data_IF_802916307694
#
_entry.id   IF_802916307694
#
_cell.length_a   1.000
_cell.length_b   1.000
_cell.length_c   1.000
_cell.angle_alpha   90.00
_cell.angle_beta   90.00
_cell.angle_gamma   90.00
#
_symmetry.space_group_name_H-M   'P 1'
#
loop_
_entity.id
_entity.type
_entity.pdbx_description
1 polymer ?
#
# COMPACT_ATOMS: atom_id res chain seq x y z
N UNK A 1 -4.27 -3.55 30.20
CA UNK A 1 -4.05 -5.19 29.60
C UNK A 1 -4.84 -5.04 28.71
N UNK A 2 -4.55 -5.10 27.89
CA UNK A 2 -6.06 -5.66 26.39
C UNK A 2 -6.18 -7.30 26.79
N UNK A 3 -7.81 -7.61 26.94
CA UNK A 3 -7.88 -9.01 26.74
C UNK A 3 -7.27 -9.42 25.46
N UNK A 4 -6.64 -10.79 25.43
CA UNK A 4 -6.32 -11.68 24.05
C UNK A 4 -7.53 -11.87 23.20
N UNK A 5 -8.65 -11.04 23.10
CA UNK A 5 -9.36 -11.23 22.00
C UNK A 5 -9.13 -10.91 20.77
N UNK A 6 -9.71 -11.76 19.99
CA UNK A 6 -9.60 -11.88 18.38
C UNK A 6 -10.35 -10.78 18.00
N UNK A 7 -10.10 -9.88 17.02
CA UNK A 7 -10.16 -8.58 16.52
C UNK A 7 -10.97 -9.12 15.57
N UNK A 8 -12.40 -9.08 14.99
CA UNK A 8 -12.82 -9.65 14.03
C UNK A 8 -13.83 -8.22 13.52
N UNK A 9 -13.06 -7.20 12.80
CA UNK A 9 -13.59 -5.95 12.46
C UNK A 9 -14.75 -6.06 11.75
N UNK A 10 -15.86 -5.47 11.38
CA UNK A 10 -16.90 -5.18 10.27
C UNK A 10 -16.27 -4.07 9.87
N UNK A 11 -16.97 -4.05 8.31
CA UNK A 11 -16.61 -3.24 7.33
C UNK A 11 -16.36 -1.93 8.14
N UNK A 12 -17.38 -1.48 9.35
CA UNK A 12 -17.31 0.05 9.54
C UNK A 12 -16.77 0.14 10.49
N UNK A 13 -16.11 -0.94 11.07
CA UNK A 13 -14.91 -1.02 12.17
C UNK A 13 -13.79 -0.66 11.54
N UNK A 14 -13.47 -1.25 10.07
CA UNK A 14 -12.72 -1.29 8.78
C UNK A 14 -12.11 0.37 8.45
N UNK A 15 -13.20 0.90 8.45
CA UNK A 15 -13.40 2.20 7.98
C UNK A 15 -12.85 2.61 8.84
N UNK A 16 -13.26 2.97 10.20
CA UNK A 16 -12.86 3.30 11.29
C UNK A 16 -11.27 3.48 11.50
N UNK A 17 -10.27 2.18 11.41
CA UNK A 17 -9.07 2.02 10.99
C UNK A 17 -8.71 3.02 10.24
N UNK A 18 -9.05 2.78 8.98
CA UNK A 18 -8.56 3.40 7.70
C UNK A 18 -8.67 5.01 7.86
N UNK A 19 -9.69 5.66 8.42
CA UNK A 19 -9.92 7.27 8.99
C UNK A 19 -9.29 7.40 10.01
N UNK A 20 -8.57 6.44 11.17
CA UNK A 20 -7.46 6.67 12.22
C UNK A 20 -6.25 7.01 11.28
N UNK A 21 -5.95 5.96 10.44
CA UNK A 21 -4.51 6.13 9.70
C UNK A 21 -4.83 7.36 9.21
N UNK A 22 -5.50 8.06 8.13
CA UNK A 22 -5.75 9.33 7.93
C UNK A 22 -5.77 10.11 8.61
N UNK A 23 -6.08 10.14 9.84
CA UNK A 23 -6.34 11.46 11.20
C UNK A 23 -4.83 11.24 11.26
N UNK A 24 -4.16 10.54 11.37
CA UNK A 24 -2.60 10.89 12.33
C UNK A 24 -1.57 11.17 10.78
N UNK A 25 -2.32 11.08 9.17
CA UNK A 25 -1.36 11.69 8.33
C UNK A 25 -1.84 12.77 8.46
N UNK A 26 -3.51 13.62 8.54
CA UNK A 26 -3.62 14.98 8.77
C UNK A 26 -2.74 15.55 9.83
N UNK A 27 -2.48 14.97 11.31
CA UNK A 27 -1.96 15.52 12.62
C UNK A 27 -0.54 15.86 11.84
N UNK A 28 0.16 14.83 11.11
CA UNK A 28 1.63 14.75 11.08
C UNK A 28 1.67 15.86 9.69
N UNK A 29 1.22 15.60 8.90
CA UNK A 29 1.00 16.60 7.35
C UNK A 29 0.98 18.11 7.02
N UNK A 30 -0.63 17.84 8.13
CA UNK A 30 -0.93 18.98 7.59
C UNK A 30 -2.84 18.83 6.87
N UNK A 31 -4.02 19.21 7.43
CA UNK A 31 -5.06 19.17 6.62
C UNK A 31 -5.00 20.29 5.82
N UNK A 32 -4.20 20.78 4.57
CA UNK A 32 -4.40 21.85 3.57
C UNK A 32 -3.86 20.67 2.16
N UNK A 33 -3.70 21.71 1.22
CA UNK A 33 -3.33 20.99 0.22
C UNK A 33 -2.07 20.37 -0.15
N UNK A 34 -1.12 21.33 0.74
CA UNK A 34 0.51 21.17 0.88
C UNK A 34 0.58 19.29 1.77
N UNK A 35 -0.28 19.59 2.61
CA UNK A 35 -0.14 18.31 3.30
C UNK A 35 -1.35 16.99 3.10
N UNK A 36 -2.09 17.58 2.25
CA UNK A 36 -2.21 16.05 1.33
C UNK A 36 -1.65 15.73 0.14
N UNK A 37 -0.67 16.84 -0.21
CA UNK A 37 0.26 16.19 -1.59
C UNK A 37 1.40 15.64 -0.87
N UNK A 38 1.71 15.55 0.32
CA UNK A 38 2.21 14.77 1.20
C UNK A 38 2.01 13.50 1.46
N UNK A 39 0.77 13.18 2.09
CA UNK A 39 -0.04 12.01 2.08
C UNK A 39 -0.38 11.54 1.23
N UNK A 40 -0.09 11.57 0.14
CA UNK A 40 -0.40 11.22 -1.44
C UNK A 40 0.68 10.35 -1.57
N UNK A 41 2.07 10.80 -1.17
CA UNK A 41 3.29 9.77 -1.12
C UNK A 41 3.06 8.69 -0.34
N UNK A 42 2.34 8.11 0.46
CA UNK A 42 2.16 7.38 1.83
C UNK A 42 0.81 6.59 1.30
N UNK A 43 -0.59 7.50 1.28
CA UNK A 43 -1.73 6.21 0.85
C UNK A 43 -1.64 5.32 0.07
N UNK A 44 -1.33 5.04 -1.24
CA UNK A 44 -0.93 4.25 -1.77
C UNK A 44 -0.92 2.84 -1.54
N UNK A 45 0.17 3.07 -0.80
CA UNK A 45 1.16 2.16 -0.49
C UNK A 45 0.63 1.24 1.28
N UNK A 46 0.21 1.94 1.63
CA UNK A 46 -0.90 1.94 2.88
C UNK A 46 -1.73 0.71 2.89
N UNK A 47 -3.01 1.07 1.64
CA UNK A 47 -3.98 1.01 1.13
C UNK A 47 -3.90 -0.60 0.28
N UNK A 48 -2.73 -0.20 -0.45
CA UNK A 48 -1.96 -1.84 -0.68
C UNK A 48 -2.20 -3.10 -0.23
N UNK A 49 -0.94 -2.25 1.16
CA UNK A 49 -1.11 -3.50 2.29
C UNK A 49 -2.54 -3.52 2.82
N UNK A 50 -3.28 -2.68 2.91
CA UNK A 50 -4.65 -2.61 3.90
C UNK A 50 -5.47 -3.41 3.24
N UNK A 51 -5.78 -3.34 2.22
CA UNK A 51 -6.80 -4.46 1.44
C UNK A 51 -6.81 -5.63 1.47
N UNK A 52 -5.20 -6.00 2.11
CA UNK A 52 -5.05 -7.77 2.27
C UNK A 52 -5.04 -8.18 3.86
N UNK A 53 -5.81 -6.76 4.49
CA UNK A 53 -6.27 -7.56 5.99
C UNK A 53 -7.72 -7.53 5.70
N UNK A 54 -8.47 -8.98 6.02
CA UNK A 54 -9.69 -8.85 6.65
C UNK A 54 -9.95 -10.05 7.81
N UNK A 55 -11.28 -10.18 8.58
CA UNK A 55 -11.75 -10.59 9.51
C UNK A 55 -11.24 -12.13 9.32
N UNK A 56 -10.29 -13.27 10.05
CA UNK A 56 -9.14 -14.14 9.88
C UNK A 56 -9.91 -14.91 11.10
N UNK A 57 -11.34 -15.59 11.23
CA UNK A 57 -11.26 -16.35 12.69
C UNK A 57 -10.16 -17.11 13.13
N UNK A 58 -9.98 -17.28 14.21
CA UNK A 58 -9.16 -18.42 14.72
C UNK A 58 -9.48 -19.63 14.66
N UNK A 59 -11.05 -20.13 14.82
CA UNK A 59 -11.51 -21.27 14.62
C UNK A 59 -11.35 -22.17 13.48
N UNK A 60 -10.99 -21.15 12.36
CA UNK A 60 -10.70 -21.40 10.68
C UNK A 60 -9.54 -20.96 10.25
N UNK A 61 -8.64 -20.26 10.40
CA UNK A 61 -7.81 -19.95 10.19
C UNK A 61 -6.09 -20.44 11.38
N UNK A 62 -6.13 -20.25 12.54
CA UNK A 62 -5.61 -20.73 13.82
C UNK A 62 -4.20 -21.65 13.38
N UNK A 63 -4.53 -22.70 12.51
CA UNK A 63 -4.00 -23.67 11.75
C UNK A 63 -2.46 -23.04 10.77
N UNK A 64 -3.47 -22.25 9.88
CA UNK A 64 -2.55 -21.62 8.72
C UNK A 64 -2.11 -20.76 9.18
N UNK A 65 -2.32 -19.69 9.96
CA UNK A 65 -1.06 -18.78 10.84
C UNK A 65 -0.34 -19.12 11.47
N UNK A 66 0.02 -20.18 11.77
CA UNK A 66 1.31 -20.63 12.57
C UNK A 66 2.27 -21.57 11.68
N UNK A 67 1.81 -21.49 9.80
CA UNK A 67 2.43 -22.04 8.71
C UNK A 67 3.14 -20.95 8.13
N UNK A 68 2.28 -19.61 8.23
CA UNK A 68 2.33 -18.05 7.56
C UNK A 68 1.94 -17.29 8.04
N UNK A 69 2.30 -16.22 7.44
CA UNK A 69 1.81 -14.62 8.17
C UNK A 69 0.71 -14.10 6.87
N UNK A 70 -0.64 -14.83 7.37
CA UNK A 70 -1.90 -14.29 6.80
C UNK A 70 -2.13 -12.95 6.14
N UNK A 71 -1.87 -12.13 6.48
CA UNK A 71 -1.78 -10.81 6.01
C UNK A 71 -0.95 -10.54 5.15
N UNK A 72 0.12 -11.22 4.75
CA UNK A 72 1.06 -11.07 3.39
C UNK A 72 0.81 -12.08 2.74
N UNK A 73 -0.78 -12.92 2.89
CA UNK A 73 -0.82 -14.25 1.76
C UNK A 73 -1.77 -13.23 0.50
N UNK A 74 -2.13 -13.46 -0.13
CA UNK A 74 -2.73 -13.15 -0.77
C UNK A 74 -4.07 -13.98 -0.84
N UNK A 75 -5.30 -13.46 -1.11
CA UNK A 75 -6.37 -14.30 -0.66
C UNK A 75 -7.64 -13.85 -1.92
N UNK A 76 -8.34 -14.61 -2.31
CA UNK A 76 -9.31 -14.79 -3.04
C UNK A 76 -10.53 -13.37 -2.04
N UNK A 77 -11.12 -12.80 -3.06
CA UNK A 77 -12.11 -11.34 -2.74
C UNK A 77 -13.13 -12.36 -1.35
N UNK A 78 -13.66 -13.46 -1.51
CA UNK A 78 -14.54 -14.30 -0.43
C UNK A 78 -13.76 -15.69 -0.12
N UNK A 79 -13.96 -16.34 1.06
CA UNK A 79 -13.73 -17.45 1.45
C UNK A 79 -14.89 -18.46 2.06
N UNK A 80 -15.11 -19.10 1.50
CA UNK A 80 -16.34 -20.15 1.32
C UNK A 80 -16.27 -20.67 3.19
N UNK A 81 -15.09 -20.79 3.41
CA UNK A 81 -15.15 -21.48 5.00
C UNK A 81 -15.01 -20.44 5.97
N UNK A 82 -15.60 -19.31 5.58
CA UNK A 82 -16.46 -18.43 6.55
C UNK A 82 -18.29 -18.18 6.19
N UNK A 83 -18.00 -19.02 4.88
CA UNK A 83 -19.58 -18.52 4.67
C UNK A 83 -19.63 -17.13 3.74
N UNK A 84 -18.62 -16.54 2.99
CA UNK A 84 -18.65 -15.19 2.61
C UNK A 84 -19.25 -15.60 0.99
N UNK A 85 -20.03 -14.62 0.09
CA UNK A 85 -19.89 -14.95 -0.91
C UNK A 85 -20.02 -13.25 -2.07
N UNK A 86 -19.51 -13.09 -2.90
CA UNK A 86 -19.73 -12.01 -3.58
C UNK A 86 -20.88 -10.84 -3.60
N UNK A 87 -22.00 -11.64 -3.61
CA UNK A 87 -23.05 -11.06 -3.04
C UNK A 87 -23.19 -10.37 -1.60
N UNK A 88 -22.89 -11.54 -0.98
CA UNK A 88 -22.81 -11.12 0.88
C UNK A 88 -22.38 -9.94 1.33
N UNK A 89 -21.20 -9.42 0.66
CA UNK A 89 -20.26 -8.63 0.52
C UNK A 89 -20.78 -6.92 0.75
N UNK A 90 -20.78 -5.98 1.43
CA UNK A 90 -20.98 -4.49 0.34
C UNK A 90 -20.00 -3.86 -0.04
N UNK A 91 -20.88 -3.29 -0.74
CA UNK A 91 -19.71 -2.50 -1.74
C UNK A 91 -18.63 -1.69 -1.45
N UNK A 92 -18.86 -1.28 0.15
CA UNK A 92 -17.41 -0.50 1.03
C UNK A 92 -16.58 -1.95 1.29
N UNK A 93 -17.50 -3.40 1.17
CA UNK A 93 -16.25 -4.41 1.74
C UNK A 93 -15.54 -4.96 0.65
N UNK A 94 -16.18 -4.56 -0.19
CA UNK A 94 -15.38 -5.02 -1.80
C UNK A 94 -14.12 -4.23 -1.86
N UNK A 95 -14.63 -2.81 -2.06
CA UNK A 95 -13.62 -2.17 -1.88
C UNK A 95 -12.97 -1.75 -1.34
N UNK A 96 -12.92 -2.17 -0.12
CA UNK A 96 -12.00 -2.17 0.92
C UNK A 96 -10.88 -3.56 0.86
N UNK A 97 -11.11 -4.92 0.27
CA UNK A 97 -10.35 -5.79 -0.63
C UNK A 97 -9.80 -5.41 -1.92
N UNK A 98 -10.28 -4.35 -2.54
CA UNK A 98 -9.64 -4.55 -3.93
C UNK A 98 -8.37 -3.92 -3.90
N UNK A 99 -7.41 -5.21 -4.92
CA UNK A 99 -6.45 -4.55 -5.23
C UNK A 99 -5.82 -3.56 -6.16
N UNK A 100 -6.97 -3.22 -6.95
CA UNK A 100 -6.33 -1.62 -8.05
C UNK A 100 -6.10 -0.80 -7.35
N UNK A 101 -5.14 -0.25 -8.34
CA UNK A 101 -4.25 0.84 -7.67
C UNK A 101 -5.22 2.51 -7.96
N UNK A 102 -6.40 2.22 -8.67
CA UNK A 102 -7.20 3.61 -8.79
C UNK A 102 -7.98 3.37 -7.64
N UNK A 103 -8.12 2.25 -7.16
CA UNK A 103 -9.35 2.05 -6.15
C UNK A 103 -8.83 2.28 -4.58
N UNK A 104 -7.63 2.28 -5.01
CA UNK A 104 -6.91 2.81 -3.38
C UNK A 104 -6.14 4.70 -3.55
N UNK A 105 -6.01 5.03 -4.69
CA UNK A 105 -6.32 6.27 -5.08
C UNK A 105 -7.87 6.37 -4.26
N UNK A 106 -9.19 6.66 -5.29
CA UNK A 106 -10.04 6.90 -4.79
C UNK A 106 -10.79 6.76 -3.13
N UNK A 107 -9.88 5.33 -2.49
CA UNK A 107 -10.18 4.63 -0.94
C UNK A 107 -9.86 6.40 -0.87
N UNK A 108 -8.60 7.08 -1.06
CA UNK A 108 -7.61 8.02 -0.29
C UNK A 108 -8.25 9.53 -0.48
N UNK A 109 -8.81 9.48 -1.55
CA UNK A 109 -9.46 10.67 -1.47
C UNK A 109 -10.66 11.04 -0.59
N UNK A 110 -11.66 9.94 -0.98
CA UNK A 110 -13.01 9.67 -0.08
C UNK A 110 -12.78 9.80 1.55
N UNK A 111 -11.86 8.71 2.23
CA UNK A 111 -11.55 8.81 3.66
C UNK A 111 -10.60 10.70 3.81
N UNK A 112 -9.98 11.09 3.24
CA UNK A 112 -9.20 12.21 3.59
C UNK A 112 -10.66 13.47 3.50
N UNK A 113 -11.50 13.37 2.68
CA UNK A 113 -12.75 14.66 2.55
C UNK A 113 -13.91 14.02 3.78
N UNK A 114 -14.04 13.17 4.02
CA UNK A 114 -15.10 12.62 5.36
C UNK A 114 -14.56 13.10 6.47
N UNK A 115 -15.90 14.07 6.81
CA UNK A 115 -15.55 14.20 8.31
C UNK A 115 -16.00 13.35 9.60
N UNK A 116 -16.79 11.98 9.37
CA UNK A 116 -17.04 10.71 10.01
C UNK A 116 -16.97 10.19 9.30
N UNK A 117 -16.60 8.90 10.40
CA UNK A 117 -16.86 7.21 9.96
C UNK A 117 -18.28 7.12 9.07
N UNK A 118 -19.59 7.25 9.13
CA UNK A 118 -20.66 7.24 8.63
C UNK A 118 -20.43 8.10 7.26
N UNK A 119 -19.98 9.16 7.06
CA UNK A 119 -19.30 9.55 5.67
C UNK A 119 -18.63 8.91 4.90
N UNK A 120 -17.51 8.26 5.44
CA UNK A 120 -16.27 8.05 4.67
C UNK A 120 -17.52 6.48 4.45
N UNK A 121 -17.93 5.89 4.98
CA UNK A 121 -18.76 4.58 5.01
C UNK A 121 -19.33 4.76 3.65
N UNK A 122 -20.57 6.09 3.82
CA UNK A 122 -21.31 5.96 2.66
C UNK A 122 -20.76 6.31 1.29
N UNK A 123 -19.31 7.50 1.41
CA UNK A 123 -18.56 7.63 0.47
C UNK A 123 -17.83 6.67 -0.45
N UNK A 124 -17.81 4.96 0.49
CA UNK A 124 -16.87 4.13 0.11
C UNK A 124 -17.88 2.96 -0.43
N UNK A 125 -19.00 3.36 -0.49
CA UNK A 125 -20.31 2.40 -0.86
C UNK A 125 -20.60 2.85 -1.72
N UNK A 126 -20.57 3.99 -2.22
CA UNK A 126 -20.96 4.92 -3.09
C UNK A 126 -19.69 4.30 -4.49
N UNK A 127 -18.57 4.85 -4.10
CA UNK A 127 -17.54 4.49 -5.01
C UNK A 127 -17.67 2.97 -5.29
N UNK A 128 -17.75 2.30 -4.61
CA UNK A 128 -18.06 0.68 -4.82
C UNK A 128 -18.91 0.09 -5.49
N UNK A 129 -20.20 0.48 -5.54
CA UNK A 129 -21.36 0.69 -6.25
C UNK A 129 -21.13 0.94 -8.03
N UNK A 130 -20.12 2.45 -8.04
CA UNK A 130 -20.01 2.14 -9.14
C UNK A 130 -18.92 1.78 -9.93
N UNK A 131 -17.93 1.16 -8.81
CA UNK A 131 -16.76 1.08 -10.18
C UNK A 131 -16.01 -0.26 -9.76
N UNK A 132 -16.65 -1.03 -8.23
CA UNK A 132 -15.37 -1.81 -8.03
C UNK A 132 -15.33 -3.06 -8.61
N UNK A 133 -16.48 -3.48 -9.31
CA UNK A 133 -16.92 -4.83 -10.37
C UNK A 133 -15.42 -4.65 -11.49
N UNK A 134 -15.85 -3.11 -12.13
CA UNK A 134 -14.47 -2.89 -13.31
C UNK A 134 -13.05 -3.16 -12.71
N UNK A 135 -12.67 -2.84 -11.74
CA UNK A 135 -12.06 -2.93 -11.26
C UNK A 135 -10.78 -4.12 -10.42
N UNK A 136 -11.94 -5.01 -10.17
CA UNK A 136 -11.71 -6.99 -9.93
C UNK A 136 -11.80 -7.03 -11.35
N UNK A 137 -12.35 -7.19 -12.15
CA UNK A 137 -11.84 -7.50 -13.50
C UNK A 137 -10.76 -7.12 -14.16
N UNK A 138 -10.31 -6.01 -14.29
CA UNK A 138 -9.04 -5.60 -14.69
C UNK A 138 -7.74 -6.09 -13.84
N UNK A 139 -7.70 -6.15 -12.53
CA UNK A 139 -6.92 -7.60 -11.71
C UNK A 139 -7.28 -8.62 -12.39
N UNK A 140 -8.49 -9.31 -12.62
CA UNK A 140 -8.37 -10.27 -13.39
C UNK A 140 -7.93 -10.50 -14.46
N UNK A 141 -8.36 -10.06 -15.08
CA UNK A 141 -7.36 -9.60 -16.39
C UNK A 141 -5.70 -9.63 -16.54
N UNK A 142 -5.00 -9.37 -15.47
CA UNK A 142 -3.71 -9.32 -15.18
C UNK A 142 -3.35 -7.42 -15.47
N UNK A 143 -4.27 -6.95 -15.52
CA UNK A 143 -4.08 -5.43 -14.88
C UNK A 143 -3.45 -5.49 -13.80
N UNK A 144 -2.19 -4.98 -13.23
CA UNK A 144 -1.74 -3.89 -12.21
C UNK A 144 -0.86 -3.51 -13.12
N UNK A 145 -1.21 -2.83 -14.58
CA UNK A 145 -0.03 -1.54 -14.69
C UNK A 145 -0.35 -0.05 -13.75
N UNK A 146 0.25 -0.31 -12.75
CA UNK A 146 0.16 1.02 -11.92
C UNK A 146 1.86 0.30 -10.62
N UNK A 147 2.59 0.58 -11.74
CA UNK A 147 4.13 0.65 -10.40
C UNK A 147 4.11 0.73 -9.09
N UNK A 148 3.85 -0.73 -8.55
CA UNK A 148 4.00 -1.10 -7.23
C UNK A 148 5.79 -1.13 -6.91
N UNK A 149 6.62 -1.16 -8.06
CA UNK A 149 8.22 -0.94 -7.85
C UNK A 149 8.56 0.51 -7.42
N UNK A 150 7.75 1.44 -6.51
CA UNK A 150 8.39 2.46 -5.56
C UNK A 150 8.03 2.20 -4.11
N UNK A 151 8.42 0.62 -4.33
CA UNK A 151 9.08 0.00 -2.59
C UNK A 151 10.57 0.36 -2.61
N UNK A 152 10.25 1.31 -1.62
CA UNK A 152 11.44 1.93 -0.62
C UNK A 152 12.45 0.64 -0.21
N UNK A 153 13.36 0.65 -1.15
CA UNK A 153 14.55 -0.64 -1.00
C UNK A 153 15.00 0.07 0.24
N UNK A 154 14.94 -0.47 1.47
CA UNK A 154 15.68 -0.98 2.41
C UNK A 154 17.33 -0.74 2.03
N UNK A 155 18.46 0.49 1.87
CA UNK A 155 19.56 0.52 1.39
C UNK A 155 20.17 -0.35 2.24
N UNK A 156 20.56 -1.38 1.31
CA UNK A 156 21.24 -2.52 1.64
C UNK A 156 23.07 -2.34 1.02
N UNK A 157 24.00 -1.49 2.08
CA UNK A 157 25.22 -1.24 1.71
C UNK A 157 25.58 -2.16 1.44
N UNK A 158 26.55 -2.37 0.35
CA UNK A 158 27.45 -3.28 -0.31
C UNK A 158 28.48 -2.53 -0.56
N UNK A 159 29.41 -2.85 0.62
CA UNK A 159 30.73 -2.44 0.58
C UNK A 159 31.79 -3.62 0.22
N UNK A 160 33.16 -3.86 -0.83
CA UNK A 160 33.43 -4.71 -1.06
C UNK A 160 33.25 -5.65 -2.06
N UNK A 161 34.30 -5.54 -2.74
CA UNK A 161 35.60 -4.86 -3.04
C UNK A 161 36.66 -6.17 -4.47
N UNK A 162 37.12 -5.11 -5.53
CA UNK A 162 38.39 -5.25 -5.76
C UNK A 162 38.69 -6.47 -6.66
N UNK A 163 39.24 -6.41 -8.34
CA UNK A 163 40.22 -6.05 -8.94
C UNK A 163 40.21 -7.47 -10.10
N UNK A 164 40.82 -6.98 -11.51
CA UNK A 164 41.25 -7.19 -12.25
C UNK A 164 41.58 -6.70 -13.68
N UNK A 165 42.98 -6.57 -14.06
CA UNK A 165 43.71 -5.46 -14.46
C UNK A 165 43.64 -6.01 -15.74
N UNK A 166 44.47 -4.77 -16.76
CA UNK A 166 45.07 -5.25 -18.14
C UNK A 166 44.17 -4.51 -19.71
N UNK A 167 44.89 -4.15 -20.37
CA UNK A 167 45.82 -2.95 -20.59
C UNK A 167 45.83 -2.02 -21.80
N UNK A 168 46.87 -1.33 -22.07
CA UNK A 168 46.56 -0.41 -23.25
C UNK A 168 47.80 1.04 -23.09
N UNK A 169 48.63 0.80 -23.39
CA UNK A 169 50.05 1.46 -23.22
C UNK A 169 50.54 2.61 -24.59
N UNK A 170 50.93 3.95 -24.26
CA UNK A 170 51.58 5.27 -25.07
C UNK A 170 50.69 6.32 -24.94
N UNK A 171 51.58 7.38 -24.38
CA UNK A 171 52.73 7.75 -24.84
C UNK A 171 53.15 9.43 -24.68
N UNK A 172 54.27 9.53 -23.50
CA UNK A 172 55.12 11.11 -23.58
C UNK A 172 55.08 11.83 -24.72
N UNK A 173 55.20 12.98 -24.68
CA UNK A 173 55.82 14.17 -23.46
C UNK A 173 55.68 15.87 -23.69
N UNK A 174 55.42 16.38 -22.75
CA UNK A 174 56.94 17.68 -22.37
C UNK A 174 56.21 18.70 -21.77
N UNK A 175 56.12 18.81 -20.53
CA UNK A 175 57.69 19.87 -20.16
C UNK A 175 57.92 21.50 -20.52
N UNK A 176 57.70 22.30 -19.65
CA UNK A 176 57.82 23.70 -19.39
C UNK A 176 57.42 24.25 -18.29
N UNK A 177 56.96 24.80 -17.12
CA UNK A 177 58.05 25.93 -17.09
C UNK A 177 58.08 27.02 -17.73
N UNK A 178 57.41 28.30 -16.85
CA UNK A 178 58.01 29.15 -15.79
C UNK A 178 57.27 30.69 -15.72
N UNK A 179 57.78 31.11 -14.57
CA UNK A 179 57.59 32.06 -14.10
C UNK A 179 56.49 33.21 -14.30
N UNK A 180 55.70 33.77 -13.46
CA UNK A 180 55.92 35.47 -12.29
C UNK A 180 55.92 36.50 -13.79
N UNK A 181 54.78 37.14 -12.79
CA UNK A 181 55.51 39.47 -12.88
C UNK A 181 54.16 39.65 -14.26
N UNK A 182 53.15 40.66 -13.75
CA UNK A 182 52.49 41.54 -14.02
C UNK A 182 51.09 42.26 -13.10
#
# INVERSE_FOLDING_TARGET
MLQGREWLLDTQERVGVFRLLVSYMKEHFGDDERGRRKAWYFFPWHFDFLTRYRPLPEAVYGAQSREHPLILTRQDLTDPRVGETPEGLSWAERLLRCEHPDAHGAMADALWEAGSDAEALAALERIGAERVVCWEEEVRAGGRDGDASRGGGLGVGSDGGKAGTQGGMGSRDRAGEELERG
#
